data_IF_749406117757
#
_entry.id   IF_749406117757
#
_cell.length_a   1.000
_cell.length_b   1.000
_cell.length_c   1.000
_cell.angle_alpha   90.00
_cell.angle_beta   90.00
_cell.angle_gamma   90.00
#
_symmetry.space_group_name_H-M   'P 1'
#
loop_
_entity.id
_entity.type
_entity.pdbx_description
1 polymer ?
#
# COMPACT_ATOMS: atom_id res chain seq x y z
N UNK A 1 45.90 41.46 -0.14
CA UNK A 1 46.91 40.67 1.40
C UNK A 1 45.90 40.53 2.16
N UNK A 2 45.30 39.11 1.96
CA UNK A 2 44.70 38.16 2.86
C UNK A 2 45.16 36.72 2.91
N UNK A 3 45.53 36.47 4.19
CA UNK A 3 45.89 34.96 4.48
C UNK A 3 45.22 33.97 4.81
N UNK A 4 45.39 33.00 3.73
CA UNK A 4 44.39 32.06 4.75
C UNK A 4 45.07 30.70 5.32
N UNK A 5 44.31 30.81 6.34
CA UNK A 5 45.18 29.65 7.29
C UNK A 5 44.30 28.52 7.77
N UNK A 6 45.39 27.47 7.12
CA UNK A 6 44.46 25.91 7.32
C UNK A 6 44.95 25.58 9.11
N UNK A 7 43.98 24.77 9.35
CA UNK A 7 44.07 23.99 10.29
C UNK A 7 43.26 23.00 10.45
N UNK A 8 43.53 21.93 11.60
CA UNK A 8 43.81 20.58 11.26
C UNK A 8 43.01 19.19 11.86
N UNK A 9 43.11 18.26 10.76
CA UNK A 9 42.47 17.00 11.30
C UNK A 9 42.43 16.06 12.42
N UNK A 10 40.79 15.84 12.56
CA UNK A 10 40.84 15.78 13.97
C UNK A 10 40.38 13.92 13.75
N UNK A 11 40.99 13.67 15.06
CA UNK A 11 41.21 11.95 15.21
C UNK A 11 39.98 11.31 15.55
N UNK A 12 39.58 9.77 14.79
CA UNK A 12 39.29 8.65 14.61
C UNK A 12 39.25 7.79 16.69
N UNK A 13 38.34 7.60 17.13
CA UNK A 13 37.92 7.13 18.02
C UNK A 13 37.06 5.51 17.62
N UNK A 14 37.83 4.46 17.51
CA UNK A 14 37.37 3.16 17.68
C UNK A 14 37.22 2.83 19.03
N UNK A 15 35.83 2.43 19.48
CA UNK A 15 35.59 1.63 20.95
C UNK A 15 34.87 0.15 20.09
N UNK A 16 35.70 -0.61 20.49
CA UNK A 16 36.01 -2.00 20.72
C UNK A 16 34.76 -2.10 22.10
N UNK A 17 33.37 -3.11 21.99
CA UNK A 17 33.00 -3.68 23.20
C UNK A 17 32.22 -4.94 22.64
N UNK A 18 32.54 -5.87 23.38
CA UNK A 18 32.33 -7.42 22.88
C UNK A 18 31.01 -7.47 24.37
N UNK A 19 30.44 -8.77 23.44
CA UNK A 19 29.84 -9.55 24.05
C UNK A 19 28.69 -9.60 25.19
N UNK A 20 27.40 -10.11 24.40
CA UNK A 20 26.45 -10.58 25.55
C UNK A 20 25.52 -11.81 24.88
N UNK A 21 25.40 -12.89 25.05
CA UNK A 21 24.12 -13.75 25.21
C UNK A 21 23.25 -13.63 24.55
N UNK A 22 23.57 -15.12 23.73
CA UNK A 22 21.85 -15.45 23.08
C UNK A 22 21.16 -16.54 23.86
N UNK A 23 19.62 -15.59 23.91
CA UNK A 23 18.33 -16.52 25.12
C UNK A 23 17.81 -17.01 23.59
N UNK A 24 17.81 -18.10 23.86
CA UNK A 24 16.76 -19.23 22.91
C UNK A 24 15.67 -18.84 23.20
N UNK A 25 14.38 -18.32 22.81
CA UNK A 25 13.10 -18.98 23.45
C UNK A 25 12.30 -19.49 23.77
N UNK A 26 11.52 -19.72 24.52
CA UNK A 26 11.21 -21.41 25.26
C UNK A 26 9.89 -21.28 24.25
N UNK A 27 9.34 -21.00 23.27
CA UNK A 27 8.51 -22.07 22.46
C UNK A 27 9.34 -23.09 21.29
N UNK A 28 10.47 -23.20 21.57
CA UNK A 28 11.18 -24.18 20.60
C UNK A 28 11.38 -25.86 21.19
N UNK A 29 10.97 -25.81 22.62
CA UNK A 29 10.83 -26.72 23.61
C UNK A 29 9.68 -27.95 22.80
N UNK A 30 9.88 -28.82 21.91
CA UNK A 30 9.26 -29.82 21.18
C UNK A 30 9.43 -31.18 22.00
N UNK A 31 8.25 -31.34 22.89
CA UNK A 31 7.87 -32.63 23.61
C UNK A 31 7.10 -33.56 22.81
N UNK A 32 7.92 -35.28 22.70
CA UNK A 32 7.43 -36.61 21.73
C UNK A 32 7.43 -37.15 23.07
N UNK A 33 5.76 -37.81 22.42
CA UNK A 33 5.56 -39.79 22.60
C UNK A 33 4.62 -39.67 23.88
N UNK A 34 4.13 -40.25 24.14
CA UNK A 34 3.97 -41.48 23.82
C UNK A 34 1.89 -42.07 24.41
N UNK A 35 1.81 -42.81 23.32
CA UNK A 35 1.11 -44.30 23.00
C UNK A 35 -0.04 -44.02 24.62
N UNK A 36 -1.46 -44.40 24.42
CA UNK A 36 -2.83 -45.43 24.14
C UNK A 36 -2.59 -46.77 25.84
N UNK A 37 -3.70 -46.90 25.91
CA UNK A 37 -5.07 -47.72 25.49
C UNK A 37 -5.95 -47.43 26.51
N UNK A 38 -7.63 -47.57 25.87
CA UNK A 38 -8.58 -48.52 26.88
C UNK A 38 -9.55 -48.20 26.12
N UNK A 39 -10.82 -49.57 25.62
CA UNK A 39 -11.71 -50.14 25.10
C UNK A 39 -12.75 -49.91 26.39
N UNK A 40 -13.74 -49.93 26.27
CA UNK A 40 -15.38 -50.12 26.51
C UNK A 40 -16.37 -49.33 26.18
N UNK A 41 -17.58 -50.99 25.94
CA UNK A 41 -18.71 -51.07 24.94
C UNK A 41 -19.95 -50.19 24.92
N UNK A 42 -20.77 -49.95 24.29
CA UNK A 42 -22.29 -49.66 23.75
C UNK A 42 -22.95 -49.12 24.75
N UNK A 43 -24.05 -48.20 24.30
CA UNK A 43 -25.24 -48.51 24.43
C UNK A 43 -25.90 -47.36 24.02
N UNK A 44 -27.65 -48.08 23.80
CA UNK A 44 -27.89 -46.92 22.58
C UNK A 44 -28.81 -45.72 23.75
N UNK A 45 -29.68 -44.60 22.68
CA UNK A 45 -30.17 -43.47 24.07
C UNK A 45 -30.33 -42.49 22.33
N UNK A 46 -31.37 -43.02 21.74
CA UNK A 46 -32.60 -41.73 20.99
C UNK A 46 -32.73 -41.02 22.25
N UNK A 47 -32.39 -38.98 21.58
CA UNK A 47 -33.18 -38.05 22.48
C UNK A 47 -32.54 -37.26 21.62
N UNK A 48 -33.87 -36.60 20.64
CA UNK A 48 -33.99 -35.24 20.14
C UNK A 48 -33.15 -34.02 21.20
N UNK A 49 -32.75 -33.18 20.71
CA UNK A 49 -31.87 -31.99 21.01
C UNK A 49 -31.65 -30.98 19.75
N UNK A 50 -32.13 -29.92 20.02
CA UNK A 50 -32.19 -28.59 18.66
C UNK A 50 -30.79 -28.16 18.60
N UNK A 51 -30.42 -28.05 17.71
CA UNK A 51 -29.08 -27.37 16.82
C UNK A 51 -29.25 -26.02 16.85
N UNK A 52 -28.73 -25.20 17.39
CA UNK A 52 -28.78 -23.66 17.17
C UNK A 52 -27.88 -23.49 15.99
N UNK A 53 -28.21 -23.08 15.00
CA UNK A 53 -28.36 -22.97 13.93
C UNK A 53 -27.13 -21.67 13.79
N UNK A 54 -26.05 -21.47 13.45
CA UNK A 54 -24.61 -20.98 13.56
C UNK A 54 -25.13 -20.11 12.11
N UNK A 55 -24.95 -19.07 12.13
CA UNK A 55 -25.67 -17.92 11.12
C UNK A 55 -24.19 -18.05 10.55
N UNK A 56 -23.01 -18.61 9.67
CA UNK A 56 -22.35 -18.14 9.38
C UNK A 56 -22.08 -16.77 7.66
N UNK A 57 -21.79 -15.80 8.01
CA UNK A 57 -21.90 -15.26 6.71
C UNK A 57 -21.27 -15.80 5.52
N UNK A 58 -22.02 -16.23 4.55
CA UNK A 58 -20.67 -16.11 3.10
C UNK A 58 -20.07 -15.34 2.66
N UNK A 59 -18.83 -15.09 1.67
CA UNK A 59 -19.47 -15.35 0.29
C UNK A 59 -18.00 -16.35 -0.01
N UNK A 60 -18.31 -17.71 -0.45
CA UNK A 60 -17.47 -19.14 -1.37
C UNK A 60 -18.01 -18.63 -2.59
N UNK A 61 -16.85 -18.15 -3.22
CA UNK A 61 -16.88 -18.40 -4.78
C UNK A 61 -16.75 -19.95 -5.59
N UNK A 62 -17.94 -20.22 -5.77
CA UNK A 62 -18.19 -21.60 -6.22
C UNK A 62 -19.41 -21.46 -7.03
N UNK A 63 -19.61 -21.52 -8.43
CA UNK A 63 -20.43 -22.43 -9.26
C UNK A 63 -22.13 -22.62 -9.44
N UNK A 64 -22.46 -21.18 -10.07
CA UNK A 64 -23.78 -22.22 -10.80
C UNK A 64 -23.57 -21.96 -11.60
N UNK A 65 -23.65 -23.01 -12.44
CA UNK A 65 -24.01 -23.98 -13.99
C UNK A 65 -24.27 -23.53 -14.55
N UNK A 66 -25.02 -22.08 -15.00
CA UNK A 66 -25.70 -21.53 -16.31
C UNK A 66 -24.94 -20.55 -17.09
N UNK A 67 -24.09 -21.28 -18.10
CA UNK A 67 -23.08 -20.59 -18.76
C UNK A 67 -23.15 -19.60 -19.73
N UNK A 68 -24.64 -19.30 -20.43
CA UNK A 68 -25.24 -19.16 -21.10
C UNK A 68 -26.03 -17.86 -21.01
N UNK A 69 -26.69 -17.96 -19.59
CA UNK A 69 -27.66 -16.33 -19.06
C UNK A 69 -27.06 -15.87 -17.95
N UNK A 70 -25.82 -16.25 -17.75
CA UNK A 70 -25.41 -15.30 -16.44
C UNK A 70 -24.61 -14.26 -17.46
N UNK A 71 -25.18 -12.87 -17.23
CA UNK A 71 -24.60 -11.51 -17.30
C UNK A 71 -23.23 -11.64 -16.67
N UNK A 72 -22.41 -11.17 -17.78
CA UNK A 72 -21.14 -11.42 -17.13
C UNK A 72 -21.09 -11.14 -15.78
N UNK A 73 -20.87 -11.27 -14.89
CA UNK A 73 -20.54 -11.00 -13.84
C UNK A 73 -19.37 -9.85 -13.52
N UNK A 74 -19.64 -8.89 -13.79
CA UNK A 74 -18.56 -7.41 -14.30
C UNK A 74 -17.47 -7.74 -13.04
N UNK A 75 -16.82 -8.25 -13.88
CA UNK A 75 -15.20 -8.23 -13.43
C UNK A 75 -15.00 -6.58 -12.74
N UNK A 76 -13.57 -6.43 -11.78
CA UNK A 76 -13.54 -5.09 -11.22
C UNK A 76 -13.69 -4.66 -12.53
N UNK A 77 -14.41 -3.44 -12.34
CA UNK A 77 -14.67 -2.95 -14.01
C UNK A 77 -13.62 -0.89 -13.49
N UNK A 78 -12.29 -0.99 -14.06
CA UNK A 78 -11.68 0.05 -14.21
C UNK A 78 -12.38 1.07 -14.51
N UNK A 79 -12.64 2.13 -13.57
CA UNK A 79 -13.33 3.46 -13.47
C UNK A 79 -13.08 4.28 -15.07
N UNK A 80 -14.15 4.56 -15.36
CA UNK A 80 -13.90 5.41 -16.96
C UNK A 80 -12.93 7.10 -16.23
N UNK A 81 -11.97 7.30 -17.52
CA UNK A 81 -11.23 8.27 -17.13
C UNK A 81 -11.56 9.75 -16.60
N UNK A 82 -13.17 9.93 -17.27
CA UNK A 82 -13.75 10.87 -16.56
C UNK A 82 -14.11 10.86 -15.54
N UNK A 83 -14.79 9.74 -14.64
CA UNK A 83 -15.16 9.32 -13.33
C UNK A 83 -13.98 9.28 -12.90
N UNK A 84 -12.59 9.06 -12.61
CA UNK A 84 -11.59 9.13 -11.90
C UNK A 84 -11.72 10.11 -10.81
N UNK A 85 -11.72 9.63 -10.06
CA UNK A 85 -11.20 11.19 -8.92
C UNK A 85 -9.76 11.08 -7.97
N UNK A 86 -9.18 12.34 -7.78
CA UNK A 86 -8.26 12.06 -7.14
C UNK A 86 -8.75 11.11 -5.70
N UNK A 87 -7.62 10.60 -5.00
CA UNK A 87 -7.52 9.47 -3.74
C UNK A 87 -8.16 8.04 -4.34
N UNK A 88 -8.32 8.15 -5.57
CA UNK A 88 -8.73 6.67 -6.00
C UNK A 88 -7.55 5.76 -6.26
N UNK A 89 -7.51 4.76 -5.89
CA UNK A 89 -6.34 3.83 -5.98
C UNK A 89 -7.00 2.75 -6.75
N UNK A 90 -5.90 2.30 -7.47
CA UNK A 90 -5.44 2.00 -8.77
C UNK A 90 -4.68 0.99 -8.98
N UNK A 91 -4.34 -0.01 -9.75
CA UNK A 91 -2.69 -0.73 -9.74
C UNK A 91 -2.18 -0.73 -11.26
N UNK A 92 -0.53 -0.38 -10.92
CA UNK A 92 0.29 -0.54 -11.58
C UNK A 92 0.52 -2.13 -11.99
N UNK A 93 0.41 -2.79 -13.17
CA UNK A 93 0.59 -4.07 -13.59
C UNK A 93 1.84 -4.16 -13.61
N UNK A 94 2.02 -5.93 -12.86
CA UNK A 94 3.16 -6.61 -12.64
C UNK A 94 4.34 -6.42 -14.17
N UNK A 95 3.53 -6.69 -14.99
CA UNK A 95 3.82 -6.36 -16.44
C UNK A 95 4.51 -4.61 -16.90
N UNK A 96 5.75 -4.60 -16.99
CA UNK A 96 5.58 -3.16 -17.39
C UNK A 96 4.96 -2.73 -18.69
N UNK A 97 5.02 -0.95 -18.58
CA UNK A 97 4.42 -0.78 -19.58
C UNK A 97 5.68 -0.56 -20.32
N UNK A 98 5.29 -0.35 -21.99
CA UNK A 98 6.12 -0.34 -23.37
C UNK A 98 7.19 1.05 -22.72
N UNK A 99 7.97 0.76 -23.31
CA UNK A 99 9.23 1.67 -23.06
C UNK A 99 9.38 2.93 -23.62
N UNK A 100 8.47 3.39 -24.84
CA UNK A 100 7.72 5.03 -24.72
C UNK A 100 6.70 5.45 -23.74
N UNK A 101 6.63 4.81 -22.67
CA UNK A 101 5.67 5.29 -21.92
C UNK A 101 6.54 6.43 -21.11
N UNK A 102 5.58 7.45 -20.47
CA UNK A 102 5.99 8.65 -19.80
C UNK A 102 6.55 8.33 -18.15
N UNK A 103 5.79 7.60 -18.14
CA UNK A 103 6.25 6.24 -16.48
C UNK A 103 8.31 6.15 -16.63
N UNK A 104 8.61 5.84 -17.99
CA UNK A 104 9.59 5.35 -17.62
C UNK A 104 11.04 6.45 -17.93
N UNK A 105 10.37 8.06 -18.34
CA UNK A 105 11.34 9.03 -18.16
C UNK A 105 11.39 9.25 -16.89
N UNK A 106 10.37 9.40 -16.07
CA UNK A 106 9.71 9.99 -14.61
C UNK A 106 11.12 8.95 -13.57
N UNK A 107 10.84 7.28 -13.73
CA UNK A 107 11.45 6.71 -13.10
C UNK A 107 13.22 6.74 -13.20
N UNK A 108 14.10 7.49 -13.89
CA UNK A 108 15.23 7.41 -13.60
C UNK A 108 15.64 8.04 -12.36
N UNK A 109 14.97 8.22 -11.44
CA UNK A 109 14.99 9.31 -10.33
C UNK A 109 14.60 8.28 -8.76
N UNK A 110 13.82 7.30 -8.54
CA UNK A 110 13.22 6.53 -8.03
C UNK A 110 14.12 4.99 -7.89
N UNK A 111 14.28 4.97 -6.47
CA UNK A 111 15.03 3.40 -6.09
C UNK A 111 13.88 2.42 -6.31
N UNK A 112 13.91 1.64 -7.08
CA UNK A 112 13.03 0.68 -7.25
C UNK A 112 11.83 0.45 -8.53
N UNK A 113 11.16 -1.05 -8.54
CA UNK A 113 10.65 -0.80 -9.89
C UNK A 113 9.16 -0.49 -9.20
N UNK A 114 8.17 0.54 -9.77
CA UNK A 114 7.18 0.81 -9.68
C UNK A 114 5.81 -0.04 -10.12
N UNK A 115 6.28 -1.03 -10.70
CA UNK A 115 5.37 -2.39 -10.80
C UNK A 115 4.66 -3.00 -10.19
N UNK A 116 3.48 -3.45 -9.92
CA UNK A 116 2.90 -4.48 -8.92
C UNK A 116 2.51 -3.96 -7.93
N UNK A 117 2.37 -2.73 -7.83
CA UNK A 117 2.28 -1.69 -6.76
C UNK A 117 0.62 -0.89 -6.60
N UNK A 118 0.10 -0.46 -5.67
CA UNK A 118 -1.05 0.07 -5.95
C UNK A 118 -0.82 1.74 -5.80
N UNK A 119 -0.99 2.76 -7.25
CA UNK A 119 -1.28 3.63 -7.47
C UNK A 119 -2.14 4.80 -6.77
N UNK A 120 -2.20 5.50 -6.05
CA UNK A 120 -3.18 6.38 -5.59
C UNK A 120 -3.25 7.99 -6.32
N UNK A 121 -4.46 8.08 -7.34
CA UNK A 121 -4.46 9.02 -8.07
C UNK A 121 -4.65 10.74 -7.33
N UNK A 122 -3.10 10.88 -8.02
CA UNK A 122 -2.79 12.63 -7.28
C UNK A 122 -3.46 13.25 -8.39
N UNK A 123 -3.70 13.24 -9.60
CA UNK A 123 -4.31 14.23 -10.73
C UNK A 123 -4.23 13.12 -12.06
N UNK A 124 -5.56 14.12 -12.69
CA UNK A 124 -5.78 13.87 -14.25
C UNK A 124 -5.46 14.88 -15.67
N UNK A 125 -5.17 14.55 -16.49
CA UNK A 125 -4.90 15.27 -17.19
C UNK A 125 -4.71 14.46 -18.94
N UNK A 126 -5.27 15.38 -19.48
CA UNK A 126 -5.15 14.86 -21.02
C UNK A 126 -4.06 15.90 -22.01
N UNK A 127 -3.19 15.23 -22.94
CA UNK A 127 -2.60 15.48 -24.03
C UNK A 127 -2.61 15.19 -25.18
N UNK A 128 -2.66 15.74 -26.30
CA UNK A 128 -2.98 15.40 -27.39
C UNK A 128 -3.77 14.34 -27.32
N UNK A 129 -5.25 14.13 -26.86
CA UNK A 129 -6.00 12.76 -27.36
C UNK A 129 -5.85 11.76 -26.44
N UNK A 130 -4.25 11.89 -26.10
CA UNK A 130 -4.34 10.90 -24.61
C UNK A 130 -4.57 11.23 -22.93
N UNK A 131 -4.84 10.25 -22.51
CA UNK A 131 -5.26 9.99 -20.90
C UNK A 131 -3.98 9.76 -19.82
N UNK A 132 -3.75 10.88 -18.86
CA UNK A 132 -2.40 10.52 -18.28
C UNK A 132 -3.51 10.86 -16.74
N UNK A 133 -2.63 10.16 -15.86
CA UNK A 133 -2.79 10.40 -14.40
C UNK A 133 -1.16 10.43 -13.42
N UNK A 134 -1.19 11.20 -12.48
CA UNK A 134 -0.67 11.92 -11.83
C UNK A 134 -0.69 10.69 -10.60
N UNK A 135 0.12 10.36 -9.83
CA UNK A 135 -0.20 9.02 -8.95
C UNK A 135 1.00 9.40 -8.00
N UNK A 136 1.19 8.55 -6.98
CA UNK A 136 2.09 8.30 -5.37
C UNK A 136 2.02 6.24 -5.08
N UNK A 137 2.75 6.07 -5.47
CA UNK A 137 2.64 4.41 -4.98
C UNK A 137 2.27 4.02 -3.65
N UNK A 138 1.81 2.85 -3.60
CA UNK A 138 1.63 2.82 -2.11
C UNK A 138 2.39 1.03 -2.14
N UNK A 139 3.00 0.97 -0.84
CA UNK A 139 3.60 -0.21 -0.51
C UNK A 139 3.62 -0.92 0.95
N UNK A 140 3.44 -2.25 0.94
CA UNK A 140 3.11 -2.86 2.25
C UNK A 140 4.32 -3.30 3.03
N UNK A 141 5.72 -3.13 2.10
CA UNK A 141 6.84 -3.60 2.91
C UNK A 141 6.97 -5.06 3.48
N UNK A 142 6.16 -6.03 2.57
CA UNK A 142 6.02 -7.28 2.93
C UNK A 142 5.43 -7.44 4.46
N UNK A 143 4.41 -5.96 4.60
CA UNK A 143 3.70 -6.34 5.54
C UNK A 143 4.30 -5.80 7.05
N UNK A 144 5.54 -5.40 7.18
CA UNK A 144 6.53 -5.07 8.22
C UNK A 144 6.14 -3.47 8.35
N UNK A 145 6.24 -3.18 9.92
CA UNK A 145 6.10 -1.66 10.09
C UNK A 145 7.31 -1.16 9.10
N UNK A 146 7.16 0.51 9.60
CA UNK A 146 7.60 1.47 8.45
C UNK A 146 9.10 0.97 9.31
N UNK A 147 9.09 0.96 10.67
CA UNK A 147 10.14 0.79 11.66
C UNK A 147 11.47 -0.41 11.41
N UNK A 148 10.91 -1.78 10.60
CA UNK A 148 11.44 -2.36 10.45
C UNK A 148 11.87 -2.26 9.02
N UNK A 149 11.51 -1.44 8.10
CA UNK A 149 11.71 -1.56 6.88
C UNK A 149 12.60 -0.46 6.72
N UNK A 150 12.77 0.91 6.50
CA UNK A 150 13.23 2.01 6.89
C UNK A 150 13.81 2.85 7.89
N UNK A 151 14.77 4.07 7.53
CA UNK A 151 15.34 4.51 8.67
C UNK A 151 14.48 5.75 9.00
N UNK A 152 14.79 5.97 10.06
CA UNK A 152 13.78 7.04 10.64
C UNK A 152 13.76 8.27 10.28
N UNK A 153 14.36 8.68 9.66
CA UNK A 153 14.28 10.08 9.14
C UNK A 153 13.75 9.93 7.66
N UNK A 154 13.45 8.50 7.11
CA UNK A 154 12.27 8.76 6.17
C UNK A 154 11.33 8.16 6.40
N UNK A 155 10.68 8.60 7.81
CA UNK A 155 9.13 7.69 8.02
C UNK A 155 8.41 9.21 8.09
N UNK A 156 9.00 10.47 8.10
CA UNK A 156 7.74 11.42 7.52
C UNK A 156 7.51 11.39 6.35
N UNK A 157 7.94 10.52 5.11
CA UNK A 157 8.12 10.73 3.53
C UNK A 157 6.68 9.73 3.63
N UNK A 158 6.13 9.18 4.95
CA UNK A 158 5.29 7.92 4.82
C UNK A 158 3.81 7.93 5.14
N UNK A 159 2.47 8.24 4.61
CA UNK A 159 1.51 7.90 5.39
C UNK A 159 0.64 6.39 5.44
N UNK A 160 0.25 5.90 6.58
CA UNK A 160 -0.02 4.32 6.88
C UNK A 160 -1.79 4.70 5.89
N UNK A 161 -2.15 4.00 5.39
CA UNK A 161 -3.52 4.01 4.99
C UNK A 161 -4.70 3.48 5.94
N UNK A 162 -5.46 3.78 6.71
CA UNK A 162 -5.64 3.34 7.66
C UNK A 162 -6.66 1.69 6.92
N UNK A 163 -6.07 0.59 8.21
CA UNK A 163 -6.86 -0.79 7.87
C UNK A 163 -7.15 -1.01 9.45
N UNK A 164 -8.54 -1.09 9.95
CA UNK A 164 -8.84 -0.99 11.11
C UNK A 164 -8.14 -2.42 11.97
N UNK A 165 -7.20 -3.16 11.24
CA UNK A 165 -6.29 -4.12 11.95
C UNK A 165 -5.53 -3.90 12.84
N UNK A 166 -5.03 -2.87 12.79
CA UNK A 166 -3.45 -2.35 13.79
C UNK A 166 -3.58 -0.63 13.41
N UNK A 167 -4.07 -0.14 15.07
CA UNK A 167 -4.33 1.22 15.09
C UNK A 167 -3.99 1.16 16.18
N UNK A 168 -2.78 0.87 16.19
CA UNK A 168 -1.63 1.15 16.91
C UNK A 168 -0.97 2.07 15.81
N UNK A 169 -0.90 3.08 15.91
CA UNK A 169 -0.05 4.16 15.87
C UNK A 169 1.15 3.90 16.21
N UNK A 170 2.30 3.69 15.40
CA UNK A 170 3.37 3.01 16.16
C UNK A 170 4.05 4.06 17.05
N UNK A 171 4.12 5.20 16.56
CA UNK A 171 4.52 6.33 16.75
C UNK A 171 4.14 7.58 16.43
N UNK A 172 4.20 8.90 16.89
CA UNK A 172 4.22 10.30 16.55
C UNK A 172 4.41 11.02 14.70
N UNK A 173 5.10 10.46 14.61
CA UNK A 173 5.68 10.49 13.07
C UNK A 173 5.18 10.07 12.28
N UNK A 174 3.94 8.76 12.25
CA UNK A 174 3.48 8.55 11.12
C UNK A 174 2.02 8.49 11.01
N UNK A 175 1.73 9.89 9.91
CA UNK A 175 0.59 10.17 9.47
C UNK A 175 -0.21 9.09 8.99
N UNK A 176 -1.84 9.23 9.23
CA UNK A 176 -2.80 8.39 8.69
C UNK A 176 -3.14 8.61 7.61
N UNK A 177 -3.63 8.31 6.98
CA UNK A 177 -4.79 8.43 5.27
C UNK A 177 -6.14 7.60 5.74
N UNK A 178 -7.51 8.50 5.93
CA UNK A 178 -8.52 7.50 5.98
C UNK A 178 -9.38 7.16 4.54
N UNK A 179 -9.59 5.87 4.52
CA UNK A 179 -10.42 5.23 3.15
C UNK A 179 -12.37 5.45 3.45
N UNK A 180 -12.56 6.21 2.23
CA UNK A 180 -14.01 6.51 2.61
C UNK A 180 -14.41 5.02 2.28
N UNK A 181 -15.85 4.90 2.89
CA UNK A 181 -16.79 3.80 2.66
C UNK A 181 -16.66 2.82 3.42
N UNK A 182 -15.89 2.82 4.58
CA UNK A 182 -14.88 1.59 5.04
C UNK A 182 -14.05 0.70 4.30
N UNK A 183 -13.58 1.23 2.92
CA UNK A 183 -12.96 0.48 2.11
C UNK A 183 -11.55 0.13 3.35
N UNK A 184 -11.08 -0.88 2.53
CA UNK A 184 -9.31 -1.45 3.12
C UNK A 184 -8.48 -2.07 2.31
N UNK A 185 -7.21 -1.89 2.75
CA UNK A 185 -6.44 -2.58 1.93
C UNK A 185 -6.09 -3.85 2.57
N UNK A 186 -5.77 -5.00 1.79
CA UNK A 186 -5.37 -6.74 2.19
C UNK A 186 -4.79 -6.66 3.07
N UNK A 187 -3.42 -5.76 3.76
CA UNK A 187 -2.83 -5.47 4.35
C UNK A 187 -2.04 -4.38 4.69
N UNK A 188 -1.21 -3.86 5.74
CA UNK A 188 -0.46 -2.64 6.38
C UNK A 188 0.00 -2.01 4.47
N UNK A 189 -0.63 -0.94 4.63
CA UNK A 189 0.09 -0.38 3.35
C UNK A 189 0.46 1.40 3.66
N UNK A 190 1.60 1.50 3.52
CA UNK A 190 1.98 2.77 3.31
C UNK A 190 2.30 3.74 1.91
N UNK A 191 1.74 4.70 2.26
CA UNK A 191 1.49 5.91 0.30
C UNK A 191 2.89 6.56 0.53
N UNK A 192 4.08 6.67 -0.53
CA UNK A 192 5.01 7.39 -0.63
C UNK A 192 4.68 8.88 -0.76
N UNK A 193 5.43 9.70 -0.01
CA UNK A 193 4.95 11.20 0.57
C UNK A 193 6.23 11.73 0.24
N UNK A 194 7.01 11.13 -0.48
CA UNK A 194 8.94 11.84 -0.50
C UNK A 194 7.89 12.96 -1.67
N UNK A 195 9.39 13.46 -1.83
CA UNK A 195 9.37 14.67 -2.98
C UNK A 195 9.26 13.99 -4.49
N UNK A 196 10.19 13.48 -4.76
CA UNK A 196 10.45 12.83 -6.11
C UNK A 196 9.07 11.22 -6.36
N UNK A 197 8.29 11.46 -5.04
CA UNK A 197 7.49 10.08 -5.20
C UNK A 197 6.06 10.38 -5.91
N UNK A 198 6.02 11.33 -6.87
CA UNK A 198 4.78 11.63 -7.40
C UNK A 198 5.37 11.26 -8.98
N UNK A 199 4.97 10.56 -9.75
CA UNK A 199 5.04 9.69 -11.06
C UNK A 199 3.50 10.12 -12.02
N UNK A 200 3.74 10.35 -13.11
CA UNK A 200 2.88 10.28 -14.36
C UNK A 200 2.89 8.71 -15.11
N UNK A 201 1.92 8.44 -15.62
CA UNK A 201 1.65 7.45 -16.26
C UNK A 201 0.48 7.88 -17.38
N UNK A 202 0.35 6.94 -18.49
CA UNK A 202 -0.68 7.04 -19.30
C UNK A 202 -1.74 6.08 -18.89
N UNK A 203 -3.22 6.69 -18.57
CA UNK A 203 -4.38 6.11 -18.49
C UNK A 203 -4.24 4.98 -18.32
N UNK A 204 -4.12 4.55 -19.84
CA UNK A 204 -4.71 2.64 -20.30
C UNK A 204 -3.53 1.68 -19.57
N UNK A 205 -2.50 2.07 -18.89
CA UNK A 205 -1.61 1.34 -18.14
C UNK A 205 -1.81 0.69 -16.68
N UNK A 206 -3.22 1.87 -16.40
CA UNK A 206 -3.27 1.27 -15.02
C UNK A 206 -4.83 -0.01 -14.70
N UNK A 207 -4.91 -0.32 -13.76
CA UNK A 207 -6.25 -1.42 -13.46
C UNK A 207 -6.70 -1.06 -12.64
N UNK A 208 -8.03 -1.29 -11.98
CA UNK A 208 -8.82 -1.34 -10.63
C UNK A 208 -7.57 -2.26 -10.17
N UNK A 209 -8.12 -1.21 -9.12
CA UNK A 209 -7.33 -2.25 -7.30
C UNK A 209 -8.56 -2.84 -6.59
N UNK A 210 -8.32 -4.06 -6.77
CA UNK A 210 -9.48 -5.08 -5.96
C UNK A 210 -10.82 -4.66 -7.08
N UNK A 211 -11.93 -4.47 -6.26
CA UNK A 211 -13.09 -4.31 -7.42
C UNK A 211 -13.34 -2.68 -7.95
N UNK A 212 -12.22 -1.65 -7.34
CA UNK A 212 -11.87 -0.94 -8.09
C UNK A 212 -12.67 0.89 -7.60
N UNK A 213 -13.42 0.42 -6.62
CA UNK A 213 -14.08 1.82 -5.30
C UNK A 213 -13.27 1.71 -4.22
N UNK A 214 -12.15 1.22 -4.38
CA UNK A 214 -10.88 1.69 -3.05
C UNK A 214 -10.48 3.16 -2.97
N UNK A 215 -10.80 4.39 -1.93
CA UNK A 215 -10.54 5.67 -2.67
C UNK A 215 -10.35 6.02 -1.12
N UNK A 216 -9.41 6.79 -1.24
CA UNK A 216 -9.22 7.90 0.23
C UNK A 216 -10.35 8.78 0.47
N UNK A 217 -10.32 9.42 1.49
CA UNK A 217 -11.30 10.41 1.99
C UNK A 217 -10.79 11.81 1.54
N UNK A 218 -11.59 13.24 1.20
CA UNK A 218 -10.69 14.45 0.69
C UNK A 218 -10.05 14.67 1.02
N UNK A 219 -9.58 15.10 2.96
CA UNK A 219 -8.94 15.21 3.37
C UNK A 219 -7.50 14.76 3.06
N UNK A 220 -7.10 12.90 3.37
CA UNK A 220 -6.27 11.94 2.95
C UNK A 220 -6.00 11.54 1.18
N UNK A 221 -7.00 12.07 0.61
CA UNK A 221 -6.67 12.61 -0.77
C UNK A 221 -5.65 13.75 -1.14
N UNK A 222 -6.02 14.90 -0.73
CA UNK A 222 -5.51 16.32 -1.09
C UNK A 222 -4.53 16.23 -0.72
N UNK A 223 -4.03 15.67 1.28
CA UNK A 223 -2.91 15.33 1.57
C UNK A 223 -1.91 14.61 0.53
N UNK A 224 -2.40 13.42 -0.05
CA UNK A 224 -1.12 12.33 -0.71
C UNK A 224 -1.06 13.22 -2.03
N UNK A 225 -2.26 14.52 -2.75
CA UNK A 225 -1.67 14.64 -4.21
C UNK A 225 -0.86 15.98 -3.63
N UNK A 226 -1.32 16.65 -2.57
CA UNK A 226 -0.21 17.98 -2.27
C UNK A 226 1.14 17.92 -1.70
N UNK A 227 1.09 16.72 -1.20
CA UNK A 227 2.46 16.55 -0.29
C UNK A 227 3.93 17.04 -1.14
N UNK A 228 4.71 17.43 -0.69
CA UNK A 228 5.61 18.39 -1.03
C UNK A 228 6.52 17.74 -2.41
N UNK A 229 6.13 18.34 -3.72
CA UNK A 229 6.42 17.88 -5.04
C UNK A 229 7.20 19.32 -5.24
N UNK A 230 8.42 18.78 -5.33
CA UNK A 230 9.59 19.59 -6.23
C UNK A 230 9.23 19.27 -7.73
N UNK A 231 8.76 20.54 -8.27
CA UNK A 231 8.51 20.42 -9.49
C UNK A 231 9.94 20.43 -10.27
N UNK A 232 10.36 19.11 -11.26
CA UNK A 232 11.96 19.94 -11.80
C UNK A 232 11.27 20.91 -13.02
N UNK A 233 10.33 20.77 -13.58
CA UNK A 233 10.08 21.98 -14.18
C UNK A 233 9.44 22.93 -13.09
N UNK A 234 9.38 24.39 -13.45
CA UNK A 234 9.62 25.30 -12.48
C UNK A 234 7.66 25.30 -12.14
N UNK A 235 7.37 26.09 -11.01
CA UNK A 235 5.84 26.15 -10.44
C UNK A 235 5.34 26.19 -11.61
N UNK A 236 4.36 25.01 -12.06
CA UNK A 236 3.29 25.23 -12.98
C UNK A 236 2.45 26.13 -12.17
N UNK A 237 2.01 27.30 -12.98
CA UNK A 237 1.56 28.23 -12.56
C UNK A 237 -0.09 27.44 -12.75
N UNK A 238 -0.83 28.11 -11.55
CA UNK A 238 -1.85 27.60 -11.41
C UNK A 238 -2.88 28.41 -12.48
N UNK A 239 -3.32 27.70 -13.34
CA UNK A 239 -4.19 28.69 -14.29
C UNK A 239 -4.59 30.02 -13.65
N UNK A 240 -4.67 31.44 -14.23
CA UNK A 240 -5.23 32.33 -13.15
C UNK A 240 -6.76 32.50 -13.63
N UNK A 241 -7.78 32.13 -11.89
CA UNK A 241 -9.40 32.08 -12.41
C UNK A 241 -9.57 33.09 -13.23
N UNK A 242 -10.22 33.29 -14.34
CA UNK A 242 -10.88 34.18 -15.30
C UNK A 242 -11.55 35.03 -14.21
N UNK A 243 -11.35 36.28 -13.75
CA UNK A 243 -12.78 37.10 -13.52
C UNK A 243 -13.81 37.26 -14.13
N UNK A 244 -15.15 37.26 -13.45
CA UNK A 244 -16.15 37.29 -14.00
C UNK A 244 -16.47 38.68 -14.33
#
# INVERSE_FOLDING_TARGET
MASFTCGPLGQFSLHSSTNSSSKIPEWRIKTKGSESPTSIDASNGTNSSLKPKALEPKAKWEMSNDWRCANKLQGPQKPRFEDLKVGQVLYLRKKPAPKDSILHHCTGVLEGTPWGHPAVVCEKWERNGEHYVDFRLGTSFGGHPLEVSRKQFHWQYYVMADNNVDVVLPNNNTSLATLENGGKFTGRTYINLSPNGRMSIEYKYLEPWGDGSLRFDQESAEKIANAYCYSIDGPRAKPLASPR
#
